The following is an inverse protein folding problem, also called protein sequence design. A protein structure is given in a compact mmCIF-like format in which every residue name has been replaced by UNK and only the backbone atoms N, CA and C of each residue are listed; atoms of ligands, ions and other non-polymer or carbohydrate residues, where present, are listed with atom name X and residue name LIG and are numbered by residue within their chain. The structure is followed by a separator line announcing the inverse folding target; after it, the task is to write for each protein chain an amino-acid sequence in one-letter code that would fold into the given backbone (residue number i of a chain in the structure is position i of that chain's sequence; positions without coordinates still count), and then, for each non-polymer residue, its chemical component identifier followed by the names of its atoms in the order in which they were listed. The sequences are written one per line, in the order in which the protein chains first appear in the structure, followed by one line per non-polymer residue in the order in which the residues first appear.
data_IF_047220093365
#
_entry.id   IF_047220093365
#
_cell.length_a   1.000
_cell.length_b   1.000
_cell.length_c   1.000
_cell.angle_alpha   90.00
_cell.angle_beta   90.00
_cell.angle_gamma   90.00
#
_symmetry.space_group_name_H-M   'P 1'
#
loop_
_entity.id
_entity.type
_entity.pdbx_description
1 polymer ?
#
# COMPACT_ATOMS: atom_id res chain seq x y z
N UNK A 1 24.60 -1.98 -34.79
CA UNK A 1 24.50 -1.26 -33.73
C UNK A 1 23.14 -1.64 -32.94
N UNK A 2 22.84 -2.00 -31.86
CA UNK A 2 21.56 -2.42 -31.77
C UNK A 2 21.86 -2.95 -29.92
N UNK A 3 22.50 -1.77 -29.57
CA UNK A 3 22.68 -2.31 -27.66
C UNK A 3 21.10 -2.18 -27.17
N UNK A 4 20.89 -3.21 -26.60
CA UNK A 4 19.91 -3.69 -25.47
C UNK A 4 20.25 -2.86 -24.41
N UNK A 5 19.42 -1.95 -23.91
CA UNK A 5 19.76 -0.67 -22.45
C UNK A 5 19.75 -2.42 -21.57
N UNK A 6 20.74 -2.51 -21.18
CA UNK A 6 20.50 -3.85 -20.13
C UNK A 6 19.88 -2.96 -18.98
N UNK A 7 18.98 -3.78 -17.74
CA UNK A 7 19.17 -3.50 -16.41
C UNK A 7 17.92 -2.17 -15.75
N UNK A 8 17.09 -1.62 -16.47
CA UNK A 8 16.24 -1.73 -15.28
C UNK A 8 15.79 -2.15 -14.08
N UNK A 9 16.29 -1.80 -12.66
CA UNK A 9 15.83 -2.78 -11.57
C UNK A 9 14.69 -3.51 -11.53
N UNK A 10 14.25 -4.58 -12.07
CA UNK A 10 12.83 -4.63 -11.65
C UNK A 10 12.80 -4.99 -10.13
N UNK A 11 11.86 -3.80 -9.70
CA UNK A 11 11.43 -3.99 -8.31
C UNK A 11 11.02 -4.99 -8.08
N UNK A 12 11.41 -5.93 -7.23
CA UNK A 12 10.71 -7.39 -6.45
C UNK A 12 10.45 -6.93 -5.02
N UNK A 13 8.99 -7.18 -5.38
CA UNK A 13 7.96 -7.19 -4.29
C UNK A 13 7.45 -8.20 -4.03
N UNK A 14 6.14 -8.30 -2.66
CA UNK A 14 5.43 -9.45 -2.30
C UNK A 14 4.05 -8.91 -2.89
N UNK A 15 2.85 -9.49 -2.76
CA UNK A 15 2.02 -9.65 -3.13
C UNK A 15 1.07 -11.05 -2.01
N UNK A 16 0.49 -10.73 -0.71
CA UNK A 16 0.10 -11.71 -0.10
C UNK A 16 -1.53 -11.23 0.47
N UNK A 17 -2.28 -11.97 0.56
CA UNK A 17 -3.66 -12.44 0.69
C UNK A 17 -3.89 -13.78 1.93
N UNK A 18 -4.39 -12.87 2.94
CA UNK A 18 -4.60 -14.05 3.97
C UNK A 18 -6.10 -14.02 3.85
N UNK A 19 -6.99 -15.18 4.00
CA UNK A 19 -8.61 -15.27 4.22
C UNK A 19 -8.86 -15.73 5.83
N UNK A 20 -9.35 -14.83 6.52
CA UNK A 20 -9.93 -14.89 7.67
C UNK A 20 -11.91 -15.37 7.51
N UNK A 21 -12.37 -15.37 8.31
CA UNK A 21 -13.58 -16.16 9.07
C UNK A 21 -14.65 -14.96 7.82
N UNK A 22 -14.13 -13.60 8.93
CA UNK A 22 -14.91 -12.55 8.36
C UNK A 22 -14.17 -11.34 7.72
N UNK A 23 -12.96 -11.49 7.28
CA UNK A 23 -12.47 -10.27 6.40
C UNK A 23 -11.19 -11.24 5.91
N UNK A 24 -10.08 -10.38 4.70
CA UNK A 24 -8.92 -10.76 3.88
C UNK A 24 -7.87 -9.60 4.63
N UNK A 25 -7.05 -9.91 4.73
CA UNK A 25 -5.52 -9.17 4.70
C UNK A 25 -5.16 -9.13 3.92
N UNK A 26 -4.77 -8.20 2.93
CA UNK A 26 -4.06 -8.01 1.44
C UNK A 26 -3.06 -7.10 2.20
N UNK A 27 -1.78 -7.64 1.66
CA UNK A 27 -0.44 -7.12 2.15
C UNK A 27 0.47 -6.80 0.70
N UNK A 28 0.95 -5.94 0.77
CA UNK A 28 2.25 -5.61 -0.54
C UNK A 28 3.46 -5.19 0.75
N UNK A 29 4.49 -5.98 -0.51
CA UNK A 29 6.06 -5.13 0.68
C UNK A 29 6.79 -5.35 -0.62
N UNK A 30 7.83 -4.18 -0.55
CA UNK A 30 9.08 -3.73 -0.81
C UNK A 30 10.53 -3.68 -0.65
N UNK A 31 11.37 -3.63 -1.32
CA UNK A 31 12.07 -3.09 -0.73
C UNK A 31 12.33 -1.14 -0.95
N UNK A 32 13.21 -0.58 0.17
CA UNK A 32 13.10 0.32 0.38
C UNK A 32 14.21 1.28 0.56
N UNK A 33 14.21 2.77 0.42
CA UNK A 33 16.21 2.87 1.29
C UNK A 33 15.91 3.06 2.33
N UNK A 34 16.20 3.54 3.15
CA UNK A 34 16.57 3.98 4.81
C UNK A 34 16.11 5.12 4.96
N UNK A 35 16.32 6.36 4.10
CA UNK A 35 15.79 7.10 4.19
C UNK A 35 14.19 7.74 3.73
N UNK A 36 13.56 6.58 2.81
CA UNK A 36 12.77 6.60 2.33
C UNK A 36 11.43 6.35 3.81
N UNK A 37 12.11 5.39 4.95
CA UNK A 37 11.13 5.12 5.95
C UNK A 37 10.23 6.14 6.78
N UNK A 38 11.18 7.69 6.98
CA UNK A 38 9.91 8.41 8.17
C UNK A 38 8.68 8.78 7.01
N UNK A 39 9.27 9.07 5.37
CA UNK A 39 8.11 10.01 4.85
C UNK A 39 7.05 8.47 4.74
N UNK A 40 7.55 7.55 4.53
CA UNK A 40 6.36 6.34 4.34
C UNK A 40 5.78 6.06 5.79
N UNK A 41 6.34 5.94 7.17
CA UNK A 41 5.36 6.09 7.84
C UNK A 41 4.29 7.35 8.04
N UNK A 42 4.93 8.30 7.69
CA UNK A 42 4.15 9.97 7.77
C UNK A 42 2.39 9.83 6.69
N UNK A 43 3.14 9.05 5.45
CA UNK A 43 2.05 8.88 4.68
C UNK A 43 0.57 7.93 5.63
N UNK A 44 1.69 6.64 6.01
CA UNK A 44 0.57 6.17 6.37
C UNK A 44 -0.69 6.37 7.74
N UNK A 45 0.48 7.26 8.72
CA UNK A 45 -0.39 8.13 9.71
C UNK A 45 -1.35 8.92 9.43
N UNK A 46 -0.76 9.88 8.17
CA UNK A 46 -1.98 10.98 7.27
C UNK A 46 -3.27 10.06 7.19
N UNK A 47 -2.98 8.89 6.42
CA UNK A 47 -3.96 8.12 5.87
C UNK A 47 -4.96 7.68 7.29
N UNK A 48 -4.55 7.06 8.41
CA UNK A 48 -4.97 6.63 9.27
C UNK A 48 -6.08 7.81 10.16
N UNK A 49 -5.34 8.98 10.21
CA UNK A 49 -6.46 9.98 10.84
C UNK A 49 -7.34 10.47 9.69
N UNK A 50 -7.54 10.15 8.33
CA UNK A 50 -8.15 10.89 7.91
C UNK A 50 -9.61 10.16 7.90
N UNK A 51 -11.00 10.80 7.47
CA UNK A 51 -12.08 10.31 7.41
C UNK A 51 -12.23 9.72 5.57
N UNK A 52 -13.40 8.94 5.34
CA UNK A 52 -13.70 8.52 4.02
C UNK A 52 -13.35 9.74 2.96
N UNK A 53 -14.60 11.07 3.23
CA UNK A 53 -14.28 11.94 2.37
C UNK A 53 -13.27 12.86 2.60
N UNK A 54 -12.40 13.02 3.64
CA UNK A 54 -10.81 13.57 3.38
C UNK A 54 -9.93 12.61 2.68
N UNK A 55 -10.09 11.19 2.60
CA UNK A 55 -9.29 10.56 1.95
C UNK A 55 -9.34 10.75 0.16
N UNK A 56 -10.40 10.78 0.11
CA UNK A 56 -11.12 11.12 -1.27
C UNK A 56 -10.44 12.72 -1.67
N UNK A 57 -10.83 13.65 -0.81
CA UNK A 57 -10.30 15.04 -1.25
C UNK A 57 -8.48 14.74 -0.92
N UNK A 58 -8.08 14.23 -0.25
CA UNK A 58 -6.66 14.25 -0.14
C UNK A 58 -5.99 13.76 -2.15
N UNK A 59 -6.62 12.60 -1.97
CA UNK A 59 -6.42 12.25 -3.39
C UNK A 59 -6.40 12.60 -4.59
N UNK A 60 -7.77 14.00 -4.87
CA UNK A 60 -7.65 14.91 -5.95
C UNK A 60 -6.17 16.02 -5.68
N UNK A 61 -6.47 16.10 -4.41
CA UNK A 61 -5.04 16.96 -3.95
C UNK A 61 -3.78 16.35 -4.82
N UNK A 62 -4.18 15.23 -4.53
CA UNK A 62 -2.36 14.76 -4.83
C UNK A 62 -2.08 14.68 -5.86
N UNK A 63 -3.11 13.80 -6.83
CA UNK A 63 -3.21 14.16 -8.52
C UNK A 63 -3.06 15.27 -9.23
N UNK A 64 -4.10 16.21 -8.31
CA UNK A 64 -3.53 17.47 -9.21
C UNK A 64 -1.84 18.12 -8.77
N UNK A 65 -0.97 17.40 -8.08
CA UNK A 65 0.33 17.67 -7.89
C UNK A 65 0.89 16.68 -8.48
N UNK A 66 0.52 15.69 -9.34
CA UNK A 66 1.27 14.46 -9.96
C UNK A 66 2.49 14.89 -10.92
N UNK A 67 3.29 15.86 -11.00
CA UNK A 67 4.63 16.06 -11.87
C UNK A 67 5.34 15.74 -11.31
N UNK A 68 5.49 15.03 -10.08
CA UNK A 68 6.49 14.36 -9.10
C UNK A 68 6.66 13.00 -9.22
N UNK A 69 7.86 12.29 -9.62
CA UNK A 69 7.98 10.89 -9.44
C UNK A 69 7.34 10.17 -7.95
N UNK A 70 7.53 10.67 -7.18
CA UNK A 70 7.45 10.15 -5.79
C UNK A 70 5.69 10.32 -5.39
N UNK A 71 4.82 10.81 -6.06
CA UNK A 71 3.51 10.93 -5.57
C UNK A 71 2.76 9.76 -6.46
N UNK A 72 3.23 8.58 -6.89
CA UNK A 72 2.52 7.84 -6.97
C UNK A 72 2.29 6.85 -6.17
N UNK A 73 3.34 6.09 -5.45
CA UNK A 73 3.16 5.51 -4.60
C UNK A 73 2.01 5.71 -3.67
N UNK A 74 2.18 7.32 -2.98
CA UNK A 74 1.40 7.94 -2.40
C UNK A 74 -0.16 8.06 -2.68
N UNK A 75 -0.38 8.16 -3.89
CA UNK A 75 -1.98 7.90 -4.54
C UNK A 75 -2.27 6.25 -4.21
N UNK A 76 -1.19 5.45 -4.64
CA UNK A 76 -1.83 4.24 -4.10
C UNK A 76 -2.37 3.32 -3.13
N UNK A 77 -1.41 4.14 -1.80
CA UNK A 77 -1.58 4.28 -0.41
C UNK A 77 -3.13 4.74 -0.11
N UNK A 78 -3.17 6.23 -0.57
CA UNK A 78 -4.46 6.69 -0.32
C UNK A 78 -5.66 5.87 -0.81
N UNK A 79 -5.84 5.15 -2.13
CA UNK A 79 -6.95 4.35 -2.73
C UNK A 79 -6.62 3.46 -1.44
N UNK A 80 -5.92 2.78 -0.94
CA UNK A 80 -5.94 1.62 -0.41
C UNK A 80 -6.79 1.48 0.44
N UNK A 81 -6.56 2.95 1.61
CA UNK A 81 -7.16 3.29 2.83
C UNK A 81 -8.77 3.36 2.28
N UNK A 82 -9.09 3.98 1.06
CA UNK A 82 -10.27 4.12 0.83
C UNK A 82 -11.33 3.01 0.60
N UNK A 83 -10.64 1.89 0.05
CA UNK A 83 -11.65 1.14 -0.53
C UNK A 83 -11.37 -0.27 0.81
N UNK A 84 -10.49 0.09 1.42
CA UNK A 84 -10.30 -0.95 2.76
C UNK A 84 -11.50 -0.40 3.87
N UNK A 85 -11.76 0.90 3.42
CA UNK A 85 -12.46 2.02 4.89
C UNK A 85 -12.18 1.22 5.98
N UNK A 86 -10.94 0.68 6.39
CA UNK A 86 -10.28 0.35 7.51
C UNK A 86 -8.24 1.06 7.55
N UNK A 87 -8.04 1.17 9.18
CA UNK A 87 -6.82 1.84 9.35
C UNK A 87 -6.09 0.54 8.64
N UNK A 88 -5.16 1.44 7.66
CA UNK A 88 -3.80 0.69 7.69
C UNK A 88 -2.73 0.06 8.10
N UNK A 89 -2.62 -1.49 8.43
CA UNK A 89 -1.01 -1.60 9.26
C UNK A 89 -0.16 -1.40 8.34
N UNK A 90 0.90 -1.22 9.02
CA UNK A 90 2.49 -1.11 7.75
C UNK A 90 3.77 -1.70 8.75
N UNK A 91 4.93 -2.70 8.52
CA UNK A 91 5.66 -2.85 9.52
C UNK A 91 7.31 -2.27 8.21
N UNK A 92 8.00 -1.96 9.21
CA UNK A 92 9.25 -1.86 8.69
C UNK A 92 10.46 -2.91 9.22
N UNK A 93 11.58 -3.50 8.22
CA UNK A 93 12.30 -4.61 8.72
C UNK A 93 13.45 -3.85 8.47
N UNK A 94 14.45 -3.59 9.30
CA UNK A 94 16.00 -3.37 8.98
C UNK A 94 16.75 -4.41 7.70
N UNK A 95 16.96 -4.41 6.69
CA UNK A 95 17.53 -5.63 5.91
C UNK A 95 19.54 -5.03 5.80
N UNK A 96 19.91 -3.80 5.61
CA UNK A 96 21.18 -3.43 5.83
C UNK A 96 21.33 -1.90 5.79
N UNK A 97 22.76 -1.62 6.15
CA UNK A 97 22.99 -0.12 5.70
C UNK A 97 22.29 0.98 4.89
N UNK A 98 21.84 0.71 3.57
CA UNK A 98 20.80 0.92 2.54
C UNK A 98 19.84 0.91 2.58
N UNK A 99 19.30 -0.40 2.98
CA UNK A 99 17.55 -0.39 2.63
C UNK A 99 16.95 -1.47 3.31
N UNK A 100 15.36 -1.24 3.67
CA UNK A 100 14.79 -1.96 4.36
C UNK A 100 14.13 -2.38 3.64
N UNK A 101 12.80 -3.48 4.42
CA UNK A 101 11.55 -4.21 3.75
C UNK A 101 10.48 -3.33 4.05
N UNK A 102 9.59 -2.74 3.46
CA UNK A 102 8.62 -2.03 4.23
C UNK A 102 7.35 -3.13 3.65
N UNK A 103 6.39 -3.37 4.81
CA UNK A 103 5.07 -4.28 4.49
C UNK A 103 3.72 -2.75 4.71
N UNK A 104 3.19 -2.81 3.83
CA UNK A 104 1.76 -2.27 4.02
C UNK A 104 0.59 -3.59 4.52
N UNK A 105 -0.54 -3.24 4.76
CA UNK A 105 -1.38 -4.62 4.99
C UNK A 105 -3.13 -3.60 5.00
N UNK A 106 -3.77 -3.54 4.75
CA UNK A 106 -4.90 -3.60 4.53
C UNK A 106 -6.18 -4.61 4.72
N UNK A 107 -7.10 -4.01 5.71
CA UNK A 107 -8.08 -5.19 5.92
C UNK A 107 -9.02 -5.15 4.97
N UNK A 108 -9.93 -5.73 4.61
CA UNK A 108 -11.45 -5.55 3.89
C UNK A 108 -12.08 -6.75 3.97
N UNK A 109 -13.27 -6.44 4.52
CA UNK A 109 -14.69 -7.25 5.77
C UNK A 109 -15.42 -7.84 4.91
N UNK A 110 -15.60 -9.09 4.64
CA UNK A 110 -16.04 -9.76 3.60
C UNK A 110 -17.88 -9.62 4.39
N UNK A 111 -18.74 -9.77 3.45
CA UNK A 111 -19.96 -9.41 3.68
C UNK A 111 -20.76 -10.59 4.76
N UNK A 112 -21.54 -10.13 5.20
CA UNK A 112 -22.43 -11.14 6.56
C UNK A 112 -22.71 -12.39 4.95
N UNK A 113 -23.49 -12.11 3.75
CA UNK A 113 -23.92 -12.99 2.78
C UNK A 113 -23.02 -14.24 2.75
N UNK A 114 -21.67 -13.54 2.71
CA UNK A 114 -20.33 -14.57 2.09
C UNK A 114 -20.06 -14.97 3.26
N UNK A 115 -19.98 -14.85 4.43
CA UNK A 115 -19.66 -14.98 5.72
C UNK A 115 -20.97 -16.80 6.05
N UNK A 116 -21.93 -16.31 5.69
CA UNK A 116 -22.95 -17.36 5.66
C UNK A 116 -23.08 -18.56 4.63
N UNK A 117 -22.81 -18.60 3.41
CA UNK A 117 -22.79 -19.46 2.28
C UNK A 117 -21.97 -19.98 2.19
N UNK A 118 -20.58 -19.42 2.57
CA UNK A 118 -19.20 -20.03 2.71
C UNK A 118 -18.87 -19.77 0.74
N UNK A 119 -17.70 -19.19 1.00
CA UNK A 119 -17.33 -18.54 -0.48
C UNK A 119 -17.45 -19.52 -1.23
N UNK A 120 -18.21 -20.22 -2.45
CA UNK A 120 -17.80 -21.61 -3.24
C UNK A 120 -17.24 -20.41 -4.17
N UNK A 121 -16.25 -20.80 -4.47
CA UNK A 121 -15.07 -20.32 -5.91
C UNK A 121 -15.35 -21.57 -7.10
#
# INVERSE_FOLDING_TARGET
MSELSENSPSGVGSFEIVEHKDHYLISTGNLIYNNDIQKLNSNVEEINQKDQSDLRGLKRKVRGQATDRDVGAHIGLIHVGIISSNKLAHSIQNINEKFSYFKVTAKVNKDLEDIINGTKI
#
